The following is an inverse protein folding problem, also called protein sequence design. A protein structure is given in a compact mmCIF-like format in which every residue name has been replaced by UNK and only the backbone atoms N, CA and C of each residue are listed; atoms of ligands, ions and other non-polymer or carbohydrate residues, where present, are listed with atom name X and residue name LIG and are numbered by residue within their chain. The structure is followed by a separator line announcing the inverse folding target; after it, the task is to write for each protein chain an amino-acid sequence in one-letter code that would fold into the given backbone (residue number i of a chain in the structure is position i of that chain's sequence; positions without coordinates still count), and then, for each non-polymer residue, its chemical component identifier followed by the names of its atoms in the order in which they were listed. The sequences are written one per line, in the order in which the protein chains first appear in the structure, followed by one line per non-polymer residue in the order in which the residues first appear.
data_IF_708329303339
#
_entry.id   IF_708329303339
#
_cell.length_a   1.000
_cell.length_b   1.000
_cell.length_c   1.000
_cell.angle_alpha   90.00
_cell.angle_beta   90.00
_cell.angle_gamma   90.00
#
_symmetry.space_group_name_H-M   'P 1'
#
loop_
_entity.id
_entity.type
_entity.pdbx_description
1 polymer ?
#
# COMPACT_ATOMS: atom_id res chain seq x y z
N UNK A 1 -13.82 -14.52 5.12
CA UNK A 1 -14.09 -16.23 3.67
C UNK A 1 -13.54 -15.79 2.99
N UNK A 2 -12.71 -16.12 1.94
CA UNK A 2 -12.28 -15.49 0.73
C UNK A 2 -13.34 -15.54 -0.92
N UNK A 3 -12.93 -14.75 -1.51
CA UNK A 3 -14.24 -14.36 -2.52
C UNK A 3 -14.38 -15.33 -3.29
N UNK A 4 -15.32 -15.77 -4.11
CA UNK A 4 -15.46 -16.91 -5.12
C UNK A 4 -14.80 -16.16 -6.40
N UNK A 5 -14.85 -17.13 -7.00
CA UNK A 5 -14.36 -17.05 -8.53
C UNK A 5 -14.48 -15.91 -9.55
N UNK A 6 -16.35 -15.98 -9.22
CA UNK A 6 -17.34 -15.34 -10.09
C UNK A 6 -17.34 -14.02 -9.12
N UNK A 7 -17.16 -13.54 -8.15
CA UNK A 7 -16.75 -12.64 -7.18
C UNK A 7 -15.50 -11.80 -7.98
N UNK A 8 -14.33 -12.62 -7.85
CA UNK A 8 -13.31 -12.12 -8.65
C UNK A 8 -12.67 -11.83 -10.17
N UNK A 9 -13.76 -12.17 -10.45
CA UNK A 9 -14.09 -11.84 -12.01
C UNK A 9 -14.72 -10.55 -12.33
N UNK A 10 -15.78 -10.85 -11.57
CA UNK A 10 -16.18 -9.14 -11.72
C UNK A 10 -15.83 -8.00 -11.18
N UNK A 11 -14.84 -8.12 -10.04
CA UNK A 11 -13.80 -6.81 -9.40
C UNK A 11 -12.61 -6.73 -10.59
N UNK A 12 -12.36 -7.94 -11.45
CA UNK A 12 -11.41 -8.09 -12.11
C UNK A 12 -11.58 -7.20 -13.94
N UNK A 13 -13.33 -7.31 -13.83
CA UNK A 13 -13.91 -6.30 -15.15
C UNK A 13 -14.10 -4.85 -14.63
N UNK A 14 -14.05 -4.82 -13.46
CA UNK A 14 -14.52 -3.54 -13.32
C UNK A 14 -12.97 -2.26 -12.20
N UNK A 15 -12.25 -2.83 -12.22
CA UNK A 15 -11.11 -2.27 -11.95
C UNK A 15 -10.27 -1.87 -12.69
N UNK A 16 -9.54 -1.11 -12.73
CA UNK A 16 -8.83 -0.39 -13.94
C UNK A 16 -7.13 -0.81 -13.86
N UNK A 17 -6.73 -0.54 -12.24
CA UNK A 17 -5.46 0.06 -12.04
C UNK A 17 -5.50 -1.04 -10.93
N UNK A 18 -6.73 -1.87 -9.93
CA UNK A 18 -6.43 -2.90 -8.61
C UNK A 18 -6.67 -3.87 -9.47
N UNK A 19 -5.79 -5.09 -8.82
CA UNK A 19 -5.81 -7.08 -9.08
C UNK A 19 -6.44 -7.30 -7.78
N UNK A 20 -7.23 -8.43 -7.48
CA UNK A 20 -7.38 -9.26 -6.49
C UNK A 20 -6.60 -10.21 -6.37
N UNK A 21 -5.98 -10.75 -5.38
CA UNK A 21 -5.26 -11.82 -5.16
C UNK A 21 -4.98 -12.20 -3.98
N UNK A 22 -5.11 -13.68 -3.96
CA UNK A 22 -5.29 -14.86 -2.95
C UNK A 22 -3.82 -14.87 -2.01
N UNK A 23 -4.25 -14.90 -0.81
CA UNK A 23 -2.87 -15.22 -0.03
C UNK A 23 -2.00 -16.24 -0.26
N UNK A 24 -0.54 -15.99 -0.58
CA UNK A 24 -0.14 -17.91 -1.37
C UNK A 24 0.49 -18.93 0.04
N UNK A 25 0.87 -18.02 0.99
CA UNK A 25 1.35 -18.72 2.17
C UNK A 25 0.33 -19.39 3.31
N UNK A 26 -1.77 -19.07 3.20
CA UNK A 26 -2.16 -19.71 3.88
C UNK A 26 -2.24 -18.54 5.25
N UNK A 27 -2.44 -17.51 5.02
CA UNK A 27 -2.20 -16.69 6.20
C UNK A 27 -0.74 -16.64 7.08
N UNK A 28 0.06 -17.20 6.92
CA UNK A 28 1.44 -17.20 7.42
C UNK A 28 2.11 -16.11 6.61
N UNK A 29 1.68 -14.68 7.37
CA UNK A 29 2.43 -13.61 6.75
C UNK A 29 2.09 -12.56 5.65
N UNK A 30 0.63 -13.40 4.71
CA UNK A 30 0.60 -13.10 3.69
C UNK A 30 -0.95 -12.78 3.66
N UNK A 31 -1.84 -11.45 3.51
CA UNK A 31 -3.59 -11.87 3.74
C UNK A 31 -3.94 -11.79 1.96
N UNK A 32 -5.35 -11.88 1.78
CA UNK A 32 -5.87 -11.98 0.37
C UNK A 32 -5.90 -10.04 0.51
N UNK A 33 -5.64 -9.81 -0.78
CA UNK A 33 -5.27 -8.37 -1.17
C UNK A 33 -6.08 -7.65 -2.41
N UNK A 34 -6.26 -6.62 -2.43
CA UNK A 34 -6.26 -6.22 -4.02
C UNK A 34 -5.34 -5.06 -3.94
N UNK A 35 -4.87 -5.38 -5.04
CA UNK A 35 -3.08 -4.90 -4.86
C UNK A 35 -2.99 -4.26 -6.72
N UNK A 36 -2.27 -2.93 -7.06
CA UNK A 36 -2.20 -1.74 -7.54
C UNK A 36 -0.53 -0.76 -7.33
N UNK A 37 -0.15 -0.63 -8.28
CA UNK A 37 0.90 0.37 -8.47
C UNK A 37 0.92 1.77 -9.03
N UNK A 38 1.26 3.35 -7.82
CA UNK A 38 1.56 3.72 -9.00
C UNK A 38 2.83 3.96 -9.30
N UNK A 39 3.10 4.32 -10.55
CA UNK A 39 4.55 5.13 -11.36
C UNK A 39 4.88 5.97 -11.14
N UNK A 40 6.29 6.19 -10.58
CA UNK A 40 7.14 7.44 -10.74
C UNK A 40 8.29 7.40 -11.38
N UNK A 41 8.47 8.40 -12.10
CA UNK A 41 10.19 8.44 -12.59
C UNK A 41 11.43 9.13 -12.00
N UNK A 42 10.74 9.45 -11.08
CA UNK A 42 11.82 10.43 -10.15
C UNK A 42 11.89 10.57 -8.76
N UNK A 43 12.47 11.19 -7.63
CA UNK A 43 12.08 11.11 -6.32
C UNK A 43 10.99 12.32 -6.35
N UNK A 44 11.20 13.43 -6.98
CA UNK A 44 10.60 14.81 -6.91
C UNK A 44 9.36 14.40 -7.23
N UNK A 45 8.93 13.47 -8.25
CA UNK A 45 7.35 12.88 -8.83
C UNK A 45 6.91 12.02 -7.61
N UNK A 46 7.80 10.82 -6.92
CA UNK A 46 7.44 10.30 -5.94
C UNK A 46 6.72 11.98 -4.82
N UNK A 47 7.42 12.50 -4.71
CA UNK A 47 6.90 13.45 -3.47
C UNK A 47 6.12 14.30 -4.27
N UNK A 48 5.75 14.70 -5.15
CA UNK A 48 4.80 16.08 -5.32
C UNK A 48 3.23 14.32 -5.43
N UNK A 49 3.83 13.32 -5.53
CA UNK A 49 2.61 12.38 -5.41
C UNK A 49 1.96 12.06 -4.25
N UNK A 50 2.88 12.43 -3.28
CA UNK A 50 2.91 11.96 -1.77
C UNK A 50 1.67 13.25 -1.12
N UNK A 51 2.34 14.43 -1.71
CA UNK A 51 2.11 15.88 -1.28
C UNK A 51 0.32 15.56 -1.97
N UNK A 52 -0.19 15.13 -3.01
CA UNK A 52 -1.37 15.67 -3.86
C UNK A 52 -2.11 13.97 -3.17
N UNK A 53 -1.71 13.41 -2.56
CA UNK A 53 -2.73 12.69 -1.86
C UNK A 53 -2.87 12.60 -0.38
N UNK A 54 -2.23 14.49 -0.10
CA UNK A 54 -2.44 14.99 1.43
C UNK A 54 -1.87 13.85 2.20
N UNK A 55 -0.74 12.97 2.00
CA UNK A 55 0.26 12.55 2.81
C UNK A 55 1.66 12.70 2.97
N UNK A 56 2.30 14.04 3.22
CA UNK A 56 3.16 14.31 2.82
C UNK A 56 4.59 12.89 3.70
N UNK A 57 5.47 12.62 2.74
CA UNK A 57 6.43 11.79 3.66
C UNK A 57 7.40 12.51 4.31
N UNK A 58 7.97 11.82 5.39
CA UNK A 58 7.95 12.71 6.89
C UNK A 58 9.76 12.02 6.05
N UNK A 59 10.46 13.38 6.94
CA UNK A 59 12.09 12.81 6.67
C UNK A 59 12.30 11.97 8.29
N UNK A 60 13.70 11.52 8.00
CA UNK A 60 13.83 10.67 9.39
C UNK A 60 14.69 11.81 10.04
N UNK A 61 14.92 12.21 10.96
CA UNK A 61 15.97 12.94 11.70
C UNK A 61 17.66 12.74 11.88
N UNK A 62 18.25 13.60 11.61
CA UNK A 62 19.45 13.05 11.39
C UNK A 62 19.99 12.78 13.06
N UNK A 63 20.91 11.37 12.72
CA UNK A 63 21.22 10.24 14.07
C UNK A 63 20.05 9.79 14.77
N UNK A 64 18.91 9.54 14.36
CA UNK A 64 17.95 9.16 14.56
C UNK A 64 18.42 7.29 14.67
N UNK A 65 17.51 6.87 15.69
CA UNK A 65 17.72 5.47 15.72
C UNK A 65 16.47 4.61 14.04
N UNK A 66 17.45 3.24 13.83
CA UNK A 66 16.70 2.84 12.38
C UNK A 66 16.47 1.52 12.62
N UNK A 67 15.65 1.17 11.84
CA UNK A 67 16.03 -0.85 12.16
C UNK A 67 16.95 -0.97 11.13
N UNK A 68 17.76 -1.86 11.73
CA UNK A 68 18.85 -2.58 11.66
C UNK A 68 18.46 -4.11 10.78
N UNK A 69 18.92 -4.27 9.50
CA UNK A 69 18.61 -5.76 8.78
C UNK A 69 19.61 -6.81 9.61
N UNK A 70 18.78 -7.91 10.22
CA UNK A 70 19.19 -8.90 11.01
C UNK A 70 19.31 -8.65 12.20
N UNK A 71 19.05 -7.75 13.18
CA UNK A 71 19.23 -7.55 14.31
C UNK A 71 17.13 -7.80 14.74
N UNK A 72 16.95 -8.48 15.62
CA UNK A 72 15.81 -8.61 16.36
C UNK A 72 15.30 -7.58 17.21
N UNK A 73 14.23 -7.46 17.17
CA UNK A 73 13.68 -6.11 17.96
C UNK A 73 12.07 -6.72 19.09
N UNK A 74 11.70 -6.77 20.07
CA UNK A 74 10.41 -6.49 20.49
C UNK A 74 9.65 -5.49 19.51
N UNK A 75 8.04 -5.90 19.63
CA UNK A 75 7.14 -5.24 19.24
C UNK A 75 7.68 -3.92 19.65
N UNK A 76 7.07 -3.93 21.05
CA UNK A 76 7.89 -2.46 21.51
C UNK A 76 9.04 -1.71 21.42
N UNK A 77 10.24 -1.98 21.10
CA UNK A 77 11.10 -1.82 20.26
C UNK A 77 10.77 -1.58 18.79
N UNK A 78 10.38 -1.90 17.89
CA UNK A 78 10.16 -1.86 16.69
C UNK A 78 9.16 -0.84 16.08
N UNK A 79 8.25 -0.40 17.29
CA UNK A 79 6.85 0.70 17.04
C UNK A 79 7.85 1.95 17.20
N UNK A 80 8.79 1.95 17.93
CA UNK A 80 10.04 3.28 18.36
C UNK A 80 10.69 3.62 17.50
N UNK A 81 11.13 2.74 16.70
CA UNK A 81 12.16 2.72 15.85
C UNK A 81 11.90 3.38 14.10
N UNK A 82 12.95 4.02 13.79
CA UNK A 82 12.97 4.72 12.30
C UNK A 82 12.53 3.66 11.46
N UNK A 83 11.17 3.43 10.44
CA UNK A 83 11.72 2.39 9.12
C UNK A 83 11.87 3.22 7.89
N UNK A 84 13.24 3.48 7.50
CA UNK A 84 13.65 3.53 6.39
C UNK A 84 12.60 2.92 5.15
N UNK A 85 12.56 3.97 4.17
CA UNK A 85 12.19 3.71 2.94
C UNK A 85 13.68 3.22 2.19
N UNK A 86 13.89 1.56 2.00
CA UNK A 86 15.01 1.23 1.29
C UNK A 86 15.67 1.65 0.13
N UNK A 87 14.81 2.18 -0.87
CA UNK A 87 15.48 2.76 -2.09
C UNK A 87 15.15 4.36 -1.81
N UNK A 88 14.94 4.73 -0.59
CA UNK A 88 14.92 6.24 -0.38
C UNK A 88 15.10 6.60 1.57
N UNK A 89 16.50 6.23 1.54
CA UNK A 89 16.57 5.95 3.33
C UNK A 89 16.39 7.31 4.26
N UNK A 90 16.34 8.72 3.03
CA UNK A 90 16.04 9.36 4.15
C UNK A 90 14.64 10.14 4.55
N UNK A 91 13.81 9.18 4.03
CA UNK A 91 12.08 9.24 4.33
C UNK A 91 12.00 7.84 5.32
N UNK A 92 11.14 8.28 5.73
CA UNK A 92 10.10 7.64 6.64
C UNK A 92 9.13 6.54 5.70
N UNK A 93 8.98 5.18 5.69
CA UNK A 93 8.25 4.60 5.50
C UNK A 93 6.58 4.64 5.72
N UNK A 94 5.81 5.02 4.58
CA UNK A 94 4.69 5.56 4.90
C UNK A 94 3.45 3.96 5.77
N UNK A 95 3.81 2.95 5.05
CA UNK A 95 3.26 1.73 5.47
C UNK A 95 1.40 2.04 5.39
N UNK A 96 0.84 2.09 6.27
CA UNK A 96 -0.86 2.18 6.89
C UNK A 96 -0.85 3.46 6.43
N UNK A 97 -1.65 3.79 6.19
CA UNK A 97 -1.94 5.31 5.71
C UNK A 97 -3.75 5.42 5.72
N UNK A 98 -4.50 6.81 6.44
CA UNK A 98 -5.75 7.19 6.21
C UNK A 98 -6.31 8.13 5.04
N UNK A 99 -6.64 7.90 4.37
CA UNK A 99 -7.21 9.10 3.36
C UNK A 99 -8.57 8.75 2.77
N UNK A 100 -9.36 9.82 2.74
CA UNK A 100 -10.30 9.68 2.02
C UNK A 100 -11.71 8.70 2.89
N UNK A 101 -11.02 9.09 3.56
CA UNK A 101 -12.01 7.81 4.97
C UNK A 101 -11.40 5.94 4.53
N UNK A 102 -10.83 6.06 3.89
CA UNK A 102 -9.72 4.78 3.60
C UNK A 102 -8.40 4.07 4.12
N UNK A 103 -8.74 3.16 4.66
CA UNK A 103 -7.15 2.24 5.15
C UNK A 103 -6.78 2.16 3.86
N UNK A 104 -5.78 1.73 3.72
CA UNK A 104 -4.59 1.00 3.09
C UNK A 104 -3.33 0.94 3.01
N UNK A 105 -2.67 0.42 2.97
CA UNK A 105 -1.14 -0.03 2.51
C UNK A 105 -0.29 0.69 1.81
N UNK A 106 0.76 1.80 1.68
CA UNK A 106 1.85 1.57 1.17
C UNK A 106 3.10 1.47 1.30
N UNK A 107 3.42 1.10 -0.12
CA UNK A 107 5.25 0.79 0.14
C UNK A 107 5.82 1.15 -1.28
N UNK A 108 7.11 1.64 -0.42
CA UNK A 108 8.03 2.65 -1.45
C UNK A 108 8.88 1.95 -2.29
N UNK A 109 9.13 1.93 -3.56
CA UNK A 109 9.92 1.02 -4.16
C UNK A 109 10.39 2.09 -5.16
N UNK A 110 11.91 2.02 -5.78
CA UNK A 110 12.32 2.74 -6.45
C UNK A 110 12.07 3.18 -7.88
N UNK A 111 10.91 2.66 -8.16
CA UNK A 111 10.42 3.54 -9.60
C UNK A 111 8.56 2.88 -9.20
N UNK A 112 8.44 2.63 -7.95
CA UNK A 112 6.47 2.72 -7.81
C UNK A 112 6.17 2.54 -6.12
N UNK A 113 5.17 2.92 -6.26
CA UNK A 113 4.54 3.41 -5.25
C UNK A 113 3.35 1.84 -4.93
N UNK A 114 3.86 0.85 -4.35
CA UNK A 114 2.78 -0.75 -4.39
C UNK A 114 1.70 -0.10 -3.52
N UNK A 115 0.52 -0.30 -3.94
CA UNK A 115 -0.72 -0.02 -3.21
C UNK A 115 -1.77 -1.31 -2.61
N UNK A 116 -1.97 -1.25 -1.05
CA UNK A 116 -2.62 -2.74 -0.56
C UNK A 116 -3.67 -2.42 -0.16
N UNK A 117 -4.68 -2.95 -0.59
CA UNK A 117 -5.91 -2.68 -0.11
C UNK A 117 -6.63 -3.94 0.51
N UNK A 118 -7.20 -4.12 2.16
CA UNK A 118 -7.85 -4.93 2.61
C UNK A 118 -7.79 -4.61 4.23
N UNK A 119 -8.94 -5.87 4.68
CA UNK A 119 -9.64 -5.63 6.06
C UNK A 119 -10.07 -4.45 6.38
N UNK A 120 -11.11 -3.74 5.54
CA UNK A 120 -11.91 -2.41 5.56
C UNK A 120 -13.69 -2.87 6.26
N UNK A 121 -13.83 -4.34 6.28
CA UNK A 121 -14.37 -5.07 8.22
C UNK A 121 -13.87 -5.24 9.30
N UNK A 122 -12.31 -5.13 9.49
CA UNK A 122 -11.78 -5.69 10.98
C UNK A 122 -10.85 -6.80 11.15
N UNK A 123 -11.35 -7.39 9.85
CA UNK A 123 -10.59 -8.27 9.39
C UNK A 123 -9.64 -8.51 8.36
N UNK A 124 -7.88 -8.57 8.92
CA UNK A 124 -7.18 -7.97 7.86
C UNK A 124 -7.07 -9.05 7.05
N UNK A 125 -7.17 -10.21 7.07
CA UNK A 125 -6.70 -11.54 6.25
C UNK A 125 -7.70 -11.68 5.20
N UNK A 126 -8.87 -11.14 5.38
CA UNK A 126 -9.80 -11.09 3.73
C UNK A 126 -10.19 -10.07 3.53
N UNK A 127 -10.23 -10.47 1.64
CA UNK A 127 -10.68 -8.64 1.00
C UNK A 127 -11.81 -9.27 0.79
N UNK A 128 -12.89 -8.28 1.11
CA UNK A 128 -14.45 -8.21 0.85
C UNK A 128 -15.16 -6.99 -0.03
N UNK A 129 -16.53 -7.10 -0.01
CA UNK A 129 -16.92 -6.22 -1.37
C UNK A 129 -16.83 -4.71 -0.72
N UNK A 130 -16.66 -4.44 0.47
CA UNK A 130 -15.86 -3.02 1.17
C UNK A 130 -14.68 -2.35 0.80
N UNK A 131 -13.90 -3.73 0.62
CA UNK A 131 -12.57 -3.39 -0.01
C UNK A 131 -12.36 -3.49 -1.24
N UNK A 132 -13.49 -4.08 -2.41
CA UNK A 132 -13.28 -3.70 -3.73
C UNK A 132 -13.82 -2.18 -4.43
N UNK A 133 -14.95 -2.05 -2.92
CA UNK A 133 -15.53 -0.72 -3.19
C UNK A 133 -14.89 0.49 -2.97
N UNK A 134 -13.93 0.50 -1.68
CA UNK A 134 -12.97 1.22 -1.67
C UNK A 134 -11.94 1.24 -2.70
N UNK A 135 -11.34 0.05 -3.50
CA UNK A 135 -10.23 0.25 -4.83
C UNK A 135 -10.72 1.32 -5.60
N UNK A 136 -12.35 0.81 -6.23
CA UNK A 136 -12.53 1.72 -7.05
C UNK A 136 -12.66 3.25 -6.73
N UNK A 137 -13.01 3.64 -5.57
CA UNK A 137 -12.62 5.29 -4.57
C UNK A 137 -11.58 5.57 -5.56
N UNK A 138 -10.24 4.81 -4.98
CA UNK A 138 -8.97 4.64 -5.17
C UNK A 138 -8.96 5.23 -6.26
N UNK A 139 -8.96 4.85 -7.23
CA UNK A 139 -8.59 4.46 -8.22
C UNK A 139 -9.33 5.63 -9.44
N UNK A 140 -11.05 6.19 -8.59
CA UNK A 140 -11.36 7.54 -9.32
C UNK A 140 -10.48 8.70 -8.54
N UNK A 141 -10.21 8.98 -7.12
CA UNK A 141 -9.34 9.61 -6.77
C UNK A 141 -8.27 10.03 -7.12
N UNK A 142 -7.59 8.79 -7.09
CA UNK A 142 -6.37 9.12 -8.05
C UNK A 142 -6.22 9.79 -9.69
N UNK A 143 -7.27 9.36 -10.27
CA UNK A 143 -7.74 9.88 -11.33
C UNK A 143 -7.94 11.51 -11.71
N UNK A 144 -9.17 11.72 -10.67
CA UNK A 144 -9.26 13.41 -10.50
C UNK A 144 -7.47 14.09 -10.08
N UNK A 145 -7.11 13.78 -9.56
CA UNK A 145 -5.60 14.20 -8.77
C UNK A 145 -4.71 13.99 -10.18
N UNK A 146 -4.40 13.17 -11.36
CA UNK A 146 -3.64 13.01 -12.31
C UNK A 146 -2.46 12.00 -11.50
N UNK A 147 -2.98 11.29 -10.73
CA UNK A 147 -2.36 10.19 -10.21
C UNK A 147 -2.12 9.07 -11.56
N UNK A 148 -1.21 8.48 -12.01
CA UNK A 148 -1.36 7.06 -12.98
C UNK A 148 -1.29 6.05 -11.98
N UNK A 149 -2.22 5.38 -11.86
CA UNK A 149 -2.37 3.76 -11.69
C UNK A 149 -2.71 2.85 -12.40
N UNK A 150 -1.48 2.20 -12.21
CA UNK A 150 -1.38 0.17 -13.34
C UNK A 150 -1.79 -0.31 -12.29
N UNK A 151 -2.11 -1.84 -13.11
CA UNK A 151 -2.13 -3.38 -12.45
C UNK A 151 -0.92 -3.34 -11.89
N UNK A 152 -0.75 -4.38 -10.75
CA UNK A 152 0.37 -4.49 -10.25
C UNK A 152 0.40 -6.09 -10.02
N UNK A 153 1.70 -6.70 -10.93
CA UNK A 153 1.43 -7.75 -10.74
C UNK A 153 2.40 -8.42 -9.28
N UNK A 154 1.67 -9.35 -8.66
CA UNK A 154 2.42 -9.44 -7.35
C UNK A 154 3.58 -10.69 -8.09
N UNK A 155 5.18 -9.92 -8.16
CA UNK A 155 6.20 -10.70 -7.93
C UNK A 155 6.31 -11.36 -7.06
#
# INVERSE_FOLDING_TARGET
MSPSKATVARWHEALKSFRFYYAVGGHANDADTIYGKIQFSSEAEMLSIFERLGFPLKLIPDGAERVESGKSYTSDEYARIYHPIWAYPKYQEPGFIHIWGIKFYLEVHQKDISVHISGANGDPWSVTEKDFKHALKIEAECEKLGIVMTPGDKT
#
